data_IF_832127284268
#
_entry.id   IF_832127284268
#
_cell.length_a   1.000
_cell.length_b   1.000
_cell.length_c   1.000
_cell.angle_alpha   90.00
_cell.angle_beta   90.00
_cell.angle_gamma   90.00
#
_symmetry.space_group_name_H-M   'P 1'
#
loop_
_entity.id
_entity.type
_entity.pdbx_description
1 polymer ?
#
# COMPACT_ATOMS: atom_id res chain seq x y z
N UNK A 1 3.66 -5.72 -17.66
CA UNK A 1 2.98 -6.45 -16.43
C UNK A 1 3.62 -7.97 -16.18
N UNK A 2 3.89 -8.55 -17.72
CA UNK A 2 5.37 -9.81 -17.50
C UNK A 2 6.21 -9.81 -16.60
N UNK A 3 6.75 -8.53 -16.58
CA UNK A 3 7.92 -8.59 -15.12
C UNK A 3 7.42 -7.80 -14.04
N UNK A 4 6.29 -7.72 -13.64
CA UNK A 4 6.18 -7.50 -12.58
C UNK A 4 4.48 -8.17 -12.07
N UNK A 5 5.08 -9.65 -11.48
CA UNK A 5 3.50 -10.16 -11.41
C UNK A 5 2.47 -10.33 -10.14
N UNK A 6 3.45 -9.33 -9.29
CA UNK A 6 2.62 -9.40 -7.98
C UNK A 6 1.73 -8.02 -8.11
N UNK A 7 2.22 -7.26 -8.63
CA UNK A 7 1.28 -5.90 -9.40
C UNK A 7 0.62 -6.20 -9.99
N UNK A 8 0.70 -7.20 -11.05
CA UNK A 8 -0.54 -7.58 -12.10
C UNK A 8 -1.71 -8.11 -11.44
N UNK A 9 -1.23 -8.74 -9.90
CA UNK A 9 -2.50 -9.22 -9.12
C UNK A 9 -3.38 -8.29 -8.22
N UNK A 10 -2.38 -7.13 -8.23
CA UNK A 10 -3.08 -5.84 -7.51
C UNK A 10 -3.87 -4.61 -7.76
N UNK A 11 -4.02 -4.40 -9.21
CA UNK A 11 -3.90 -3.80 -10.39
C UNK A 11 -5.12 -4.59 -11.38
N UNK A 12 -6.00 -3.60 -11.95
CA UNK A 12 -6.64 -4.10 -13.79
C UNK A 12 -5.80 -4.22 -14.65
N UNK A 13 -4.44 -3.42 -14.31
CA UNK A 13 -3.12 -2.96 -15.77
C UNK A 13 -2.67 -2.40 -15.52
N UNK A 14 -2.05 -1.69 -16.76
CA UNK A 14 -1.38 -0.72 -17.05
C UNK A 14 -1.60 0.16 -18.20
N UNK A 15 -1.37 1.60 -18.07
CA UNK A 15 -1.65 2.50 -19.36
C UNK A 15 -0.23 2.42 -20.09
N UNK A 16 0.97 1.79 -19.97
CA UNK A 16 2.12 1.91 -20.15
C UNK A 16 3.27 1.50 -19.51
N UNK A 17 4.65 1.63 -19.79
CA UNK A 17 5.45 1.00 -19.44
C UNK A 17 6.06 1.68 -18.31
N UNK A 18 6.62 0.67 -16.82
CA UNK A 18 7.15 1.38 -15.92
C UNK A 18 8.38 2.09 -16.39
N UNK A 19 8.74 3.14 -15.82
CA UNK A 19 10.15 3.64 -15.91
C UNK A 19 10.47 4.24 -14.90
N UNK A 20 12.23 3.85 -14.87
CA UNK A 20 13.20 3.62 -13.57
C UNK A 20 13.97 4.21 -13.79
N UNK A 21 14.84 4.84 -12.90
CA UNK A 21 16.34 5.33 -12.39
C UNK A 21 16.69 4.91 -11.49
N UNK A 22 17.41 4.22 -11.52
CA UNK A 22 18.70 3.41 -10.16
C UNK A 22 19.82 3.81 -10.76
N UNK A 23 20.55 4.22 -9.23
CA UNK A 23 21.81 4.57 -9.55
C UNK A 23 22.65 4.14 -7.69
N UNK A 24 23.56 3.93 -7.86
CA UNK A 24 24.21 2.46 -6.66
C UNK A 24 25.35 3.27 -6.73
N UNK A 25 25.99 3.65 -5.30
CA UNK A 25 26.77 4.80 -4.95
C UNK A 25 27.25 4.24 -3.29
N UNK A 26 28.25 4.55 -3.07
CA UNK A 26 28.70 4.60 -1.58
C UNK A 26 28.13 6.20 -0.58
N UNK A 27 27.69 5.88 0.23
CA UNK A 27 27.19 7.29 1.02
C UNK A 27 28.68 8.03 1.88
N UNK A 28 28.25 8.93 2.34
CA UNK A 28 29.29 9.44 3.26
C UNK A 28 29.68 8.73 4.46
N UNK A 29 29.56 7.28 4.27
CA UNK A 29 29.81 6.52 5.58
C UNK A 29 30.36 5.14 5.14
N UNK A 30 30.11 4.85 3.73
CA UNK A 30 30.89 4.05 2.87
C UNK A 30 30.31 3.08 2.65
N UNK A 31 28.56 3.01 3.25
CA UNK A 31 27.59 2.17 2.59
C UNK A 31 27.23 2.43 1.35
N UNK A 32 26.96 0.78 1.61
CA UNK A 32 26.19 0.85 -0.57
C UNK A 32 24.91 1.35 -0.56
N UNK A 33 24.15 2.13 -1.70
CA UNK A 33 22.96 2.34 -0.96
C UNK A 33 22.63 2.80 -3.01
N UNK A 34 21.19 2.31 -2.63
CA UNK A 34 20.71 2.24 -4.22
C UNK A 34 19.48 3.57 -3.74
N UNK A 35 19.61 4.53 -4.62
CA UNK A 35 18.75 5.98 -4.85
C UNK A 35 18.54 6.07 -6.55
N UNK A 36 17.01 5.82 -6.26
CA UNK A 36 16.20 6.84 -7.63
C UNK A 36 14.88 7.04 -7.56
N UNK A 37 14.08 6.67 -8.74
CA UNK A 37 12.93 6.95 -8.77
C UNK A 37 12.18 5.86 -9.99
N UNK A 38 10.82 5.41 -9.44
CA UNK A 38 10.20 4.56 -10.51
C UNK A 38 8.74 5.20 -10.31
N UNK A 39 8.25 5.26 -11.93
CA UNK A 39 7.33 6.02 -12.19
C UNK A 39 6.33 4.70 -12.98
N UNK A 40 5.01 4.77 -13.72
CA UNK A 40 3.49 3.89 -14.16
C UNK A 40 2.20 4.45 -14.20
N UNK A 41 1.76 4.40 -15.16
CA UNK A 41 0.26 4.75 -14.77
C UNK A 41 -0.16 3.57 -14.87
N UNK A 42 -1.51 3.03 -13.98
CA UNK A 42 -2.06 1.78 -13.63
C UNK A 42 -3.59 2.22 -13.91
N UNK A 43 -3.64 1.06 -14.50
CA UNK A 43 -5.46 1.49 -14.46
C UNK A 43 -5.69 0.00 -13.03
N UNK A 44 -6.64 1.04 -12.44
CA UNK A 44 -7.11 0.61 -10.88
C UNK A 44 -9.12 1.04 -11.60
N UNK A 45 -9.73 -0.06 -10.58
CA UNK A 45 -11.24 0.04 -10.05
C UNK A 45 -11.15 1.04 -9.25
N UNK A 46 -12.23 1.83 -9.49
CA UNK A 46 -12.45 2.87 -8.23
C UNK A 46 -13.81 2.34 -6.87
N UNK A 47 -12.95 2.83 -6.52
CA UNK A 47 -13.85 1.55 -5.30
C UNK A 47 -15.20 2.37 -4.96
N UNK A 48 -15.54 3.36 -5.27
CA UNK A 48 -16.80 4.30 -4.85
C UNK A 48 -17.89 3.76 -6.27
N UNK A 49 -17.50 4.10 -7.62
CA UNK A 49 -18.42 3.61 -8.43
C UNK A 49 -17.90 2.25 -9.38
N UNK A 50 -16.84 1.88 -9.54
CA UNK A 50 -17.00 0.16 -9.79
C UNK A 50 -16.04 0.62 -11.04
N UNK A 51 -15.92 1.95 -11.65
CA UNK A 51 -15.53 1.93 -13.05
C UNK A 51 -13.58 2.34 -12.87
N UNK A 52 -13.58 1.49 -14.46
CA UNK A 52 -11.99 1.56 -14.06
C UNK A 52 -11.50 3.12 -14.46
N UNK A 53 -10.07 3.34 -13.98
CA UNK A 53 -9.47 4.98 -14.11
C UNK A 53 -8.13 4.95 -13.86
N UNK A 54 -6.99 5.72 -14.75
CA UNK A 54 -6.13 5.71 -14.96
C UNK A 54 -5.74 6.26 -13.54
N UNK A 55 -4.22 5.40 -12.63
CA UNK A 55 -3.59 5.78 -11.49
C UNK A 55 -2.27 6.44 -11.36
N UNK A 56 -1.87 7.78 -11.53
CA UNK A 56 -0.37 7.85 -12.01
C UNK A 56 0.28 7.47 -10.50
N UNK A 57 1.38 6.37 -10.96
CA UNK A 57 2.17 6.27 -9.24
C UNK A 57 3.83 6.42 -9.65
N UNK A 58 4.68 7.69 -8.73
CA UNK A 58 5.83 7.98 -8.60
C UNK A 58 6.22 7.76 -7.25
N UNK A 59 7.10 7.05 -7.46
CA UNK A 59 7.64 6.56 -5.69
C UNK A 59 9.11 6.98 -5.74
N UNK A 60 9.99 7.54 -5.08
CA UNK A 60 11.42 6.90 -4.69
C UNK A 60 11.87 5.84 -4.42
N UNK A 61 12.90 5.45 -5.00
CA UNK A 61 13.85 4.48 -4.20
C UNK A 61 15.24 5.01 -3.42
N UNK A 62 15.15 4.49 -2.14
CA UNK A 62 16.32 4.66 -1.10
C UNK A 62 16.21 3.80 -0.15
N UNK A 63 17.55 2.48 -0.67
CA UNK A 63 17.93 1.32 -0.23
C UNK A 63 19.35 1.62 0.45
N UNK A 64 19.40 0.92 1.24
CA UNK A 64 20.88 1.09 2.33
C UNK A 64 21.03 -0.67 2.36
N UNK A 65 21.79 -1.19 0.75
CA UNK A 65 22.38 -2.38 1.13
C UNK A 65 23.06 -2.90 2.39
N UNK A 66 22.64 -3.87 3.12
CA UNK A 66 23.61 -4.43 4.42
C UNK A 66 23.40 -5.66 3.90
N UNK A 67 25.04 -6.18 3.91
CA UNK A 67 25.44 -7.43 3.89
C UNK A 67 25.23 -7.93 5.38
N UNK A 68 24.55 -9.25 5.51
CA UNK A 68 24.28 -9.89 6.43
C UNK A 68 24.71 -11.53 6.17
N UNK A 69 25.55 -11.77 7.15
CA UNK A 69 26.32 -12.89 6.72
C UNK A 69 25.33 -13.92 7.03
N UNK A 70 25.50 -15.02 6.24
CA UNK A 70 24.44 -16.54 6.25
C UNK A 70 22.67 -15.52 5.48
N UNK A 71 21.96 -15.89 6.40
CA UNK A 71 20.41 -16.08 5.42
C UNK A 71 19.87 -14.38 5.82
N UNK A 72 19.15 -14.29 4.97
CA UNK A 72 18.77 -12.46 4.70
C UNK A 72 18.08 -11.65 5.90
N UNK A 73 17.37 -13.12 6.47
CA UNK A 73 16.43 -12.91 7.58
C UNK A 73 16.85 -12.30 8.93
N UNK A 74 18.08 -12.67 8.83
CA UNK A 74 19.28 -12.50 10.36
C UNK A 74 19.37 -10.69 10.50
N UNK A 75 18.78 -9.90 9.74
CA UNK A 75 18.84 -8.59 9.95
C UNK A 75 19.19 -7.92 10.94
N UNK A 76 20.25 -7.70 11.66
CA UNK A 76 20.14 -7.26 13.45
C UNK A 76 19.62 -5.64 13.63
N UNK A 77 19.50 -5.31 14.84
CA UNK A 77 18.87 -3.80 14.92
C UNK A 77 20.16 -2.95 14.63
N UNK A 78 21.72 -3.33 15.16
CA UNK A 78 23.15 -2.86 14.74
C UNK A 78 23.21 -2.47 13.48
N UNK A 79 22.96 -3.05 12.42
CA UNK A 79 22.92 -3.12 11.01
C UNK A 79 21.94 -1.87 10.44
N UNK A 80 20.80 -1.86 11.20
CA UNK A 80 20.01 -1.04 10.75
C UNK A 80 20.02 0.32 11.36
N UNK A 81 20.60 0.70 12.52
CA UNK A 81 21.41 2.31 13.03
C UNK A 81 22.12 2.44 12.59
N UNK A 82 22.87 1.75 11.71
CA UNK A 82 24.11 2.47 10.63
C UNK A 82 23.53 3.21 9.87
N UNK A 83 22.24 2.57 9.23
CA UNK A 83 21.85 3.28 8.12
C UNK A 83 21.42 5.14 8.47
N UNK A 84 21.75 5.41 6.87
CA UNK A 84 20.76 7.06 7.18
C UNK A 84 19.30 7.02 6.96
N UNK A 85 18.82 7.73 7.71
CA UNK A 85 17.28 7.31 8.75
C UNK A 85 16.28 7.85 7.11
N UNK A 86 16.87 8.15 6.09
CA UNK A 86 15.83 8.04 5.19
C UNK A 86 16.05 6.87 3.60
N UNK A 87 16.74 5.79 4.38
CA UNK A 87 17.06 4.63 3.62
C UNK A 87 16.51 3.74 3.93
N UNK A 88 15.52 2.88 3.23
CA UNK A 88 15.33 1.48 3.91
C UNK A 88 16.56 0.62 3.90
N UNK A 89 16.77 -0.73 4.69
CA UNK A 89 17.56 -1.62 4.98
C UNK A 89 16.93 -2.44 3.90
N UNK A 90 17.90 -2.58 2.95
CA UNK A 90 17.84 -4.08 2.40
C UNK A 90 18.82 -5.46 2.67
N UNK A 91 18.73 -6.42 3.69
CA UNK A 91 19.81 -7.46 3.87
C UNK A 91 20.08 -8.03 2.36
N UNK A 92 21.49 -8.18 2.03
CA UNK A 92 22.01 -9.25 1.14
C UNK A 92 22.46 -10.58 1.61
N UNK A 93 22.10 -11.41 2.23
CA UNK A 93 23.39 -12.59 1.90
C UNK A 93 24.70 -12.74 1.07
N UNK A 94 25.25 -13.59 1.47
CA UNK A 94 26.95 -13.84 1.38
C UNK A 94 26.84 -14.15 -0.54
N UNK A 95 26.18 -14.70 -1.09
CA UNK A 95 26.07 -15.42 -2.49
C UNK A 95 24.23 -14.71 -3.13
N UNK A 96 23.27 -13.77 -2.55
CA UNK A 96 22.51 -13.32 -3.30
C UNK A 96 22.49 -12.46 -3.82
N UNK A 97 21.98 -13.15 -5.32
CA UNK A 97 21.53 -11.91 -6.33
C UNK A 97 20.43 -11.41 -6.17
N UNK A 98 20.24 -10.39 -6.46
CA UNK A 98 18.49 -9.43 -5.91
C UNK A 98 18.87 -9.32 -7.54
N UNK A 99 17.45 -9.20 -8.25
CA UNK A 99 16.58 -8.30 -9.34
C UNK A 99 16.14 -6.96 -8.70
N UNK A 100 17.03 -6.23 -10.01
CA UNK A 100 16.58 -4.91 -9.42
C UNK A 100 15.14 -4.48 -9.96
N UNK A 101 14.18 -5.66 -10.71
CA UNK A 101 12.83 -5.41 -10.96
C UNK A 101 11.69 -5.87 -10.06
N UNK A 102 12.63 -6.61 -9.01
CA UNK A 102 11.63 -7.23 -7.80
C UNK A 102 11.65 -5.76 -6.65
N UNK A 103 12.97 -4.70 -6.51
CA UNK A 103 12.97 -3.82 -6.09
C UNK A 103 11.81 -3.23 -6.78
N UNK A 104 11.73 -2.99 -7.93
CA UNK A 104 10.91 -1.62 -8.81
C UNK A 104 9.22 -2.10 -8.30
N UNK A 105 9.26 -3.52 -8.41
CA UNK A 105 7.95 -3.96 -8.34
C UNK A 105 7.16 -3.49 -7.11
N UNK A 106 8.27 -3.83 -5.72
CA UNK A 106 7.62 -3.57 -4.26
C UNK A 106 7.61 -2.07 -4.19
N UNK A 107 8.08 -0.85 -4.82
CA UNK A 107 8.06 0.60 -4.18
C UNK A 107 6.52 1.04 -5.68
N UNK A 108 6.41 -0.08 -6.57
CA UNK A 108 5.37 0.40 -7.27
C UNK A 108 4.40 0.01 -6.65
N UNK A 109 3.96 -1.24 -5.60
CA UNK A 109 3.25 -1.81 -4.57
C UNK A 109 2.69 -0.79 -3.51
N UNK A 110 3.84 -0.30 -3.16
CA UNK A 110 3.73 -0.06 -1.64
C UNK A 110 3.06 1.54 -1.91
N UNK A 111 3.72 2.40 -3.59
CA UNK A 111 2.90 3.41 -3.86
C UNK A 111 1.04 3.33 -3.98
N UNK A 112 1.00 2.06 -3.97
CA UNK A 112 -0.56 2.40 -4.45
C UNK A 112 -1.52 3.06 -3.51
N UNK A 113 -2.64 3.54 -3.94
CA UNK A 113 -3.73 3.82 -2.87
C UNK A 113 -4.50 3.09 -2.34
N UNK A 114 -4.76 2.81 -1.10
CA UNK A 114 -4.90 1.83 0.08
C UNK A 114 -6.54 1.66 -0.66
N UNK A 115 -7.53 2.99 -0.90
CA UNK A 115 -8.57 3.13 -1.70
C UNK A 115 -8.70 3.63 -2.90
N UNK A 116 -7.95 3.59 -4.25
CA UNK A 116 -8.13 3.64 -5.49
C UNK A 116 -9.68 4.74 -5.44
N UNK A 117 -9.70 6.11 -5.44
CA UNK A 117 -11.23 6.72 -6.26
C UNK A 117 -10.43 7.13 -7.22
N UNK A 118 -11.69 7.86 -8.29
CA UNK A 118 -12.02 9.23 -9.05
C UNK A 118 -11.71 10.24 -8.21
N UNK A 119 -11.13 11.13 -8.90
CA UNK A 119 -10.80 12.34 -8.17
C UNK A 119 -12.62 13.12 -7.97
N UNK A 120 -13.08 13.72 -6.97
CA UNK A 120 -13.58 14.24 -6.85
C UNK A 120 -14.93 15.07 -7.69
N UNK A 121 -15.97 14.48 -8.14
CA UNK A 121 -16.87 15.21 -9.46
C UNK A 121 -16.66 13.75 -10.58
N UNK A 122 -15.58 13.37 -10.42
CA UNK A 122 -15.62 12.16 -12.15
C UNK A 122 -15.91 10.91 -11.67
N UNK A 123 -16.74 10.22 -11.04
CA UNK A 123 -16.95 9.29 -10.54
C UNK A 123 -18.62 9.65 -11.84
N UNK A 124 -18.43 8.54 -12.77
CA UNK A 124 -19.34 8.40 -13.69
C UNK A 124 -20.82 8.34 -13.65
N UNK A 125 -20.76 7.11 -12.25
CA UNK A 125 -22.07 6.61 -11.84
C UNK A 125 -22.38 7.60 -10.84
N UNK A 126 -23.34 8.70 -10.97
CA UNK A 126 -24.14 9.05 -9.77
C UNK A 126 -25.18 7.54 -9.55
N UNK A 127 -24.52 7.05 -8.26
CA UNK A 127 -25.12 6.70 -7.34
C UNK A 127 -26.63 6.67 -7.12
N UNK A 128 -27.18 6.70 -8.08
CA UNK A 128 -28.84 7.24 -7.95
C UNK A 128 -29.09 6.19 -6.40
N UNK A 129 -29.77 7.34 -5.84
CA UNK A 129 -30.33 6.64 -4.12
C UNK A 129 -30.92 5.30 -4.83
N UNK A 130 -31.14 4.46 -4.02
CA UNK A 130 -31.78 3.48 -4.05
C UNK A 130 -33.18 4.23 -4.55
N UNK A 131 -34.43 4.24 -5.66
CA UNK A 131 -35.58 4.76 -5.90
C UNK A 131 -35.87 4.04 -4.25
N UNK A 132 -36.58 4.50 -3.38
CA UNK A 132 -37.58 3.20 -2.37
C UNK A 132 -38.72 4.17 -2.88
N UNK A 133 -38.65 3.21 -4.10
CA UNK A 133 -40.42 2.14 -4.59
C UNK A 133 -39.96 0.66 -3.61
N UNK A 134 -40.45 0.76 -2.95
CA UNK A 134 -40.90 -0.28 -1.62
C UNK A 134 -41.32 -0.20 -1.17
N UNK A 135 -42.36 0.72 -0.55
CA UNK A 135 -43.37 0.68 0.52
C UNK A 135 -44.30 -0.39 0.50
N UNK A 136 -43.21 -1.30 1.38
CA UNK A 136 -43.74 -2.09 1.50
C UNK A 136 -42.83 -3.45 2.58
N UNK A 137 -43.20 -3.46 3.80
CA UNK A 137 -42.66 -3.75 4.90
C UNK A 137 -41.16 -2.98 5.27
N UNK A 138 -41.34 -3.20 6.27
CA UNK A 138 -39.81 -2.18 6.84
C UNK A 138 -39.10 -3.44 7.64
N UNK A 139 -38.13 -4.08 6.54
CA UNK A 139 -37.01 -5.18 7.11
C UNK A 139 -37.07 -4.65 9.06
N UNK A 140 -37.45 -5.80 9.01
CA UNK A 140 -36.87 -5.97 11.09
C UNK A 140 -35.29 -5.41 10.66
N UNK A 141 -35.56 -4.56 11.34
CA UNK A 141 -33.91 -4.40 11.76
C UNK A 141 -32.99 -5.24 12.50
N UNK A 142 -32.50 -6.17 12.01
CA UNK A 142 -31.27 -7.20 12.13
C UNK A 142 -30.60 -6.98 13.36
N UNK A 143 -30.51 -5.61 13.59
CA UNK A 143 -29.35 -4.89 14.85
C UNK A 143 -30.62 -4.78 15.94
N UNK A 144 -31.64 -4.68 15.87
CA UNK A 144 -32.78 -4.41 17.02
C UNK A 144 -32.16 -4.75 18.25
N UNK A 145 -31.56 -6.22 18.31
CA UNK A 145 -30.92 -6.49 19.35
C UNK A 145 -30.43 -5.88 20.35
N UNK A 146 -29.09 -5.47 19.58
CA UNK A 146 -28.23 -4.36 20.24
C UNK A 146 -29.06 -3.21 21.34
N UNK A 147 -29.59 -3.02 20.83
CA UNK A 147 -30.52 -2.01 21.99
C UNK A 147 -30.44 -2.17 23.27
N UNK A 148 -31.10 -3.60 23.55
CA UNK A 148 -31.00 -4.30 24.93
C UNK A 148 -30.13 -4.64 25.42
N UNK A 149 -28.60 -4.62 24.77
CA UNK A 149 -27.43 -4.58 25.37
C UNK A 149 -26.80 -3.49 25.89
N UNK A 150 -27.38 -2.34 24.98
CA UNK A 150 -26.76 -0.96 25.86
C UNK A 150 -27.98 -0.84 27.02
N UNK A 151 -29.28 -1.35 27.27
CA UNK A 151 -29.49 -0.91 27.97
C UNK A 151 -29.43 -1.79 29.28
N UNK A 152 -27.96 -2.82 28.79
CA UNK A 152 -27.75 -3.72 30.38
C UNK A 152 -26.33 -3.11 30.85
N UNK A 153 -26.20 -2.14 29.87
CA UNK A 153 -24.44 -1.60 30.58
C UNK A 153 -24.69 -1.12 32.01
N UNK A 154 -24.28 -1.05 33.29
CA UNK A 154 -24.46 -0.94 34.32
C UNK A 154 -23.60 0.66 34.15
N UNK A 155 -24.21 1.78 34.58
CA UNK A 155 -23.39 3.14 34.19
C UNK A 155 -22.46 3.31 35.03
N UNK A 156 -21.17 4.30 35.10
CA UNK A 156 -19.50 4.12 35.98
C UNK A 156 -19.94 4.94 37.30
N UNK A 157 -20.26 3.59 38.15
CA UNK A 157 -19.86 3.87 39.59
C UNK A 157 -19.09 4.93 39.68
N UNK A 158 -19.83 6.06 39.93
CA UNK A 158 -19.57 7.49 40.74
C UNK A 158 -18.70 6.68 42.04
N UNK A 159 -16.88 7.35 41.73
CA UNK A 159 -16.38 6.31 43.05
C UNK A 159 -16.32 7.95 43.85
N UNK A 160 -17.52 8.29 44.66
CA UNK A 160 -16.82 9.07 46.24
C UNK A 160 -15.76 8.55 46.52
N UNK A 161 -15.07 9.23 47.06
CA UNK A 161 -13.49 9.32 47.81
C UNK A 161 -13.14 10.68 47.58
#
# INVERSE_FOLDING_TARGET
>A
MRSFPRLAEAVFGAAGPARYEIRFELDEQGQAVARGRVSMVLLMTCQRCLGEFEVPVDAPIALGLVHVRGAPDRLGLAEVEGLAGDLEPLPLGDDESVRVLDWVEDELLLALPQVPMHPAGHCMAEVAPAASEMAAERPRNPFAALAALQARQPGPEADEH
#
